data_IF_853026473243
#
_entry.id   IF_853026473243
#
_cell.length_a   1.000
_cell.length_b   1.000
_cell.length_c   1.000
_cell.angle_alpha   90.00
_cell.angle_beta   90.00
_cell.angle_gamma   90.00
#
_symmetry.space_group_name_H-M   'P 1'
#
loop_
_entity.id
_entity.type
_entity.pdbx_description
1 polymer ?
#
# COMPACT_ATOMS: atom_id res chain seq x y z
N UNK A 1 -28.08 -56.55 -45.07
CA UNK A 1 -29.32 -56.25 -44.18
C UNK A 1 -28.52 -54.91 -43.85
N UNK A 2 -29.06 -54.03 -43.94
CA UNK A 2 -27.59 -52.63 -43.62
C UNK A 2 -28.85 -51.45 -42.75
N UNK A 3 -28.52 -51.17 -41.65
CA UNK A 3 -29.64 -50.82 -40.42
C UNK A 3 -28.52 -49.30 -40.66
N UNK A 4 -29.31 -48.01 -40.82
CA UNK A 4 -28.50 -46.37 -40.10
C UNK A 4 -29.15 -46.88 -38.78
N UNK A 5 -27.76 -46.30 -38.12
CA UNK A 5 -28.44 -45.15 -36.77
C UNK A 5 -28.14 -44.05 -36.79
N UNK A 6 -28.78 -42.98 -37.01
CA UNK A 6 -28.76 -41.74 -36.58
C UNK A 6 -28.03 -41.69 -35.34
N UNK A 7 -27.02 -40.83 -35.11
CA UNK A 7 -26.70 -40.21 -33.55
C UNK A 7 -26.71 -39.27 -33.47
N UNK A 8 -27.93 -38.39 -32.79
CA UNK A 8 -28.23 -37.34 -32.54
C UNK A 8 -26.92 -36.68 -31.89
N UNK A 9 -26.46 -35.40 -32.38
CA UNK A 9 -25.59 -34.51 -31.46
C UNK A 9 -26.10 -33.99 -30.92
N UNK A 10 -25.98 -34.02 -29.57
CA UNK A 10 -26.76 -33.23 -28.43
C UNK A 10 -25.52 -32.13 -28.59
N UNK A 11 -26.14 -30.66 -28.64
CA UNK A 11 -25.41 -29.73 -28.81
C UNK A 11 -25.71 -29.28 -26.72
N UNK A 12 -24.04 -28.93 -26.39
CA UNK A 12 -23.84 -28.80 -25.18
C UNK A 12 -23.90 -27.44 -25.24
N UNK A 13 -25.35 -26.57 -24.78
CA UNK A 13 -25.32 -25.16 -24.40
C UNK A 13 -24.43 -24.95 -23.58
N UNK A 14 -23.18 -24.13 -23.78
CA UNK A 14 -22.29 -23.61 -22.49
C UNK A 14 -23.32 -22.68 -22.00
N UNK A 15 -23.28 -22.97 -20.34
CA UNK A 15 -24.02 -21.60 -20.03
C UNK A 15 -22.37 -20.50 -19.68
N UNK A 16 -23.00 -19.13 -20.35
CA UNK A 16 -22.62 -17.97 -20.13
C UNK A 16 -22.77 -17.24 -18.93
N UNK A 17 -21.76 -17.98 -17.82
CA UNK A 17 -21.34 -17.52 -16.37
C UNK A 17 -21.89 -15.54 -16.28
N UNK A 18 -22.80 -15.55 -15.96
CA UNK A 18 -23.05 -13.82 -16.20
C UNK A 18 -21.74 -13.04 -15.28
N UNK A 19 -20.71 -12.62 -16.04
CA UNK A 19 -20.11 -11.45 -15.45
C UNK A 19 -20.40 -10.46 -15.14
N UNK A 20 -21.28 -10.45 -13.68
CA UNK A 20 -21.18 -9.58 -12.92
C UNK A 20 -20.43 -8.21 -12.99
N UNK A 21 -20.63 -7.47 -13.15
CA UNK A 21 -19.74 -6.41 -12.74
C UNK A 21 -19.50 -5.80 -10.98
N UNK A 22 -18.51 -5.90 -10.81
CA UNK A 22 -18.38 -5.29 -9.33
C UNK A 22 -19.19 -4.36 -8.93
N UNK A 23 -20.24 -4.29 -8.05
CA UNK A 23 -20.66 -2.75 -7.58
C UNK A 23 -19.73 -1.75 -6.99
N UNK A 24 -19.34 -0.62 -7.39
CA UNK A 24 -18.31 0.31 -7.42
C UNK A 24 -18.98 0.89 -6.05
N UNK A 25 -17.74 0.71 -5.21
CA UNK A 25 -17.74 1.63 -3.78
C UNK A 25 -17.73 2.58 -4.03
N UNK A 26 -17.86 3.79 -4.16
CA UNK A 26 -17.08 5.32 -4.30
C UNK A 26 -16.95 5.66 -2.67
N UNK A 27 -15.52 5.92 -2.65
CA UNK A 27 -15.22 6.41 -1.71
C UNK A 27 -15.77 8.05 -0.40
N UNK A 28 -15.93 7.69 0.47
CA UNK A 28 -16.36 8.54 1.05
C UNK A 28 -15.34 9.87 1.04
N UNK A 29 -15.79 11.29 1.19
CA UNK A 29 -15.35 12.12 1.46
C UNK A 29 -13.69 12.23 2.70
N UNK A 30 -13.81 11.03 3.75
CA UNK A 30 -13.04 10.79 4.96
C UNK A 30 -12.07 9.92 4.21
N UNK A 31 -12.44 8.87 3.47
CA UNK A 31 -12.18 7.53 2.75
C UNK A 31 -10.73 8.25 1.94
N UNK A 32 -11.11 9.28 1.36
CA UNK A 32 -10.14 9.95 0.07
C UNK A 32 -8.95 11.03 1.16
N UNK A 33 -9.72 11.67 2.18
CA UNK A 33 -8.72 12.36 2.65
C UNK A 33 -8.13 11.87 3.99
N UNK A 34 -8.32 10.03 4.06
CA UNK A 34 -7.32 9.74 5.21
C UNK A 34 -6.60 8.48 4.41
N UNK A 35 -6.31 8.99 2.98
CA UNK A 35 -5.24 8.22 1.95
C UNK A 35 -3.85 8.78 2.80
N UNK A 36 -2.66 7.46 3.21
CA UNK A 36 -1.71 7.38 3.17
C UNK A 36 -0.45 8.31 2.23
N UNK A 37 -0.06 9.41 2.41
CA UNK A 37 0.39 9.37 1.44
C UNK A 37 2.14 9.34 1.81
N UNK A 38 3.01 8.73 0.95
CA UNK A 38 4.73 8.09 1.13
C UNK A 38 5.70 9.10 0.77
N UNK A 39 7.07 9.21 0.74
CA UNK A 39 7.69 10.49 0.31
C UNK A 39 8.97 10.18 1.08
N UNK A 40 9.67 11.10 0.63
CA UNK A 40 11.20 11.36 0.97
C UNK A 40 11.97 10.50 1.21
N UNK A 41 12.61 8.70 0.36
CA UNK A 41 13.09 8.33 0.43
C UNK A 41 14.05 8.24 0.85
N UNK A 42 14.76 7.71 1.64
CA UNK A 42 16.56 7.71 1.98
C UNK A 42 16.80 6.32 2.30
N UNK A 43 18.07 5.51 1.48
CA UNK A 43 18.41 4.33 1.17
C UNK A 43 19.52 4.51 1.99
N UNK A 44 19.90 3.73 3.35
CA UNK A 44 20.77 3.00 3.80
C UNK A 44 22.04 3.03 2.69
N UNK A 45 23.27 2.93 3.41
CA UNK A 45 24.39 3.01 2.55
C UNK A 45 24.84 1.76 2.00
N UNK A 46 24.85 0.65 2.81
CA UNK A 46 24.65 -0.74 2.96
C UNK A 46 23.13 -1.30 1.72
N UNK A 47 22.46 -0.58 1.56
CA UNK A 47 21.13 -1.15 0.75
C UNK A 47 20.19 -2.03 1.35
N UNK A 48 20.34 -2.42 2.73
CA UNK A 48 19.27 -3.22 3.37
C UNK A 48 18.63 -2.60 4.24
N UNK A 49 18.01 -1.21 4.06
CA UNK A 49 17.14 -0.29 4.86
C UNK A 49 16.67 0.64 4.00
N UNK A 50 15.48 1.32 3.99
CA UNK A 50 14.69 2.37 3.49
C UNK A 50 13.80 2.95 4.52
N UNK A 51 14.76 4.14 4.62
CA UNK A 51 13.62 5.54 5.72
C UNK A 51 12.82 6.23 4.64
N UNK A 52 11.62 6.44 5.09
CA UNK A 52 11.03 6.78 4.47
C UNK A 52 9.67 8.02 5.16
N UNK A 53 8.86 8.98 4.79
CA UNK A 53 7.88 9.42 5.13
C UNK A 53 6.81 9.00 5.15
N UNK A 54 5.85 8.57 5.96
CA UNK A 54 4.20 8.80 5.46
C UNK A 54 3.58 9.86 6.45
N UNK A 55 2.65 10.46 5.77
CA UNK A 55 1.54 11.41 6.40
C UNK A 55 -0.02 11.32 5.80
N UNK A 56 0.02 11.14 7.34
CA UNK A 56 -1.87 10.70 7.41
C UNK A 56 -2.23 11.76 7.89
N UNK A 57 -4.02 12.16 8.38
CA UNK A 57 -4.67 12.80 8.83
C UNK A 57 -4.88 11.94 10.17
N UNK A 58 -4.38 13.57 11.11
CA UNK A 58 -5.09 13.08 11.88
C UNK A 58 -6.28 13.69 11.96
N UNK A 59 -7.42 13.29 12.57
CA UNK A 59 -8.91 13.78 12.77
C UNK A 59 -9.61 14.42 14.18
N UNK A 60 -8.24 13.76 14.91
CA UNK A 60 -8.96 14.51 16.38
C UNK A 60 -7.89 15.77 16.43
N UNK A 61 -7.01 15.99 16.17
CA UNK A 61 -6.14 17.78 16.12
C UNK A 61 -6.43 18.52 14.55
N UNK A 62 -7.30 17.71 13.96
CA UNK A 62 -7.92 17.96 12.62
C UNK A 62 -6.36 18.61 11.49
N UNK A 63 -5.27 17.90 11.33
CA UNK A 63 -4.19 18.28 11.02
C UNK A 63 -3.98 17.02 9.80
N UNK A 64 -2.40 17.28 9.78
CA UNK A 64 -2.04 16.26 8.65
C UNK A 64 -0.24 16.12 9.17
N UNK A 65 -0.23 14.91 9.86
CA UNK A 65 0.81 14.42 10.28
C UNK A 65 1.73 13.59 9.74
N UNK A 66 3.16 14.03 9.96
CA UNK A 66 4.28 13.27 8.73
C UNK A 66 5.39 12.51 9.94
N UNK A 67 5.39 10.93 9.64
CA UNK A 67 6.22 10.05 10.66
C UNK A 67 7.19 9.55 9.93
N UNK A 68 8.19 9.12 10.08
CA UNK A 68 9.40 8.29 9.42
C UNK A 68 8.95 7.18 9.50
N UNK A 69 8.81 6.12 8.86
CA UNK A 69 8.93 4.60 8.46
C UNK A 69 10.67 4.03 8.03
N UNK A 70 10.67 2.67 8.54
CA UNK A 70 11.44 2.33 8.40
C UNK A 70 11.51 0.82 7.52
N UNK A 71 11.48 0.19 6.38
CA UNK A 71 12.03 -0.83 5.58
C UNK A 71 12.84 -1.31 5.89
N UNK A 72 12.75 -2.76 5.87
CA UNK A 72 14.50 -3.31 6.17
C UNK A 72 14.29 -4.83 5.08
N UNK A 73 15.39 -5.27 4.62
CA UNK A 73 15.51 -6.19 4.25
C UNK A 73 15.08 -7.69 4.85
N UNK A 74 14.11 -8.30 3.93
CA UNK A 74 13.76 -9.51 5.32
C UNK A 74 12.73 -9.14 5.84
N UNK A 75 12.53 -7.72 6.12
CA UNK A 75 11.31 -7.71 7.24
C UNK A 75 10.05 -8.03 6.40
N UNK A 76 9.11 -8.42 7.27
CA UNK A 76 7.59 -8.61 6.55
C UNK A 76 6.86 -7.43 6.31
N UNK A 77 7.07 -6.43 7.41
CA UNK A 77 6.40 -4.79 7.25
C UNK A 77 6.90 -4.01 7.91
N UNK A 78 7.10 -2.60 7.12
CA UNK A 78 7.93 -1.48 7.64
C UNK A 78 7.17 -1.18 9.35
N UNK A 79 7.86 -0.41 9.53
CA UNK A 79 7.50 -0.11 11.05
C UNK A 79 7.78 1.65 10.94
N UNK A 80 6.70 2.49 12.07
CA UNK A 80 7.27 3.75 12.56
C UNK A 80 8.66 3.80 13.17
N UNK A 81 9.57 4.50 12.68
CA UNK A 81 10.52 4.90 13.42
C UNK A 81 10.14 5.80 14.44
N UNK A 82 9.42 6.83 14.01
CA UNK A 82 8.69 7.94 14.86
C UNK A 82 7.68 7.99 15.19
N UNK A 83 7.37 8.59 16.33
CA UNK A 83 5.91 8.97 17.02
C UNK A 83 5.84 10.06 17.50
N UNK A 84 5.80 11.37 16.64
CA UNK A 84 5.43 12.63 17.54
C UNK A 84 4.01 12.74 17.92
N UNK A 85 3.96 13.04 19.41
CA UNK A 85 3.13 13.49 19.76
C UNK A 85 2.35 14.95 19.43
N UNK A 86 2.75 15.57 19.13
CA UNK A 86 2.96 16.81 18.37
C UNK A 86 3.62 17.37 17.81
N UNK A 87 3.29 17.94 15.91
CA UNK A 87 4.16 18.04 15.63
C UNK A 87 4.30 16.74 14.32
N UNK A 88 5.70 16.96 13.14
CA UNK A 88 5.89 15.77 12.36
C UNK A 88 7.56 16.03 12.18
N UNK A 89 7.62 14.89 11.95
CA UNK A 89 9.08 14.00 11.44
C UNK A 89 9.42 13.84 9.93
N UNK A 90 10.46 14.68 9.82
CA UNK A 90 10.70 14.67 7.94
C UNK A 90 12.38 14.87 7.83
N UNK A 91 12.51 15.07 6.63
CA UNK A 91 13.83 14.95 5.83
C UNK A 91 14.78 13.39 6.33
N UNK A 92 14.53 12.27 6.43
CA UNK A 92 15.59 11.24 6.66
C UNK A 92 17.02 11.46 6.11
N UNK A 93 17.68 11.21 6.64
CA UNK A 93 19.16 11.22 6.21
C UNK A 93 19.98 9.69 6.64
N UNK A 94 20.82 9.03 6.61
CA UNK A 94 21.51 7.96 7.00
C UNK A 94 22.76 9.14 6.50
N UNK A 95 23.65 8.74 7.85
CA UNK A 95 24.92 8.56 8.03
C UNK A 95 25.95 7.69 6.50
N UNK A 96 27.48 8.32 6.71
CA UNK A 96 27.57 7.43 5.61
C UNK A 96 28.29 5.93 5.85
N UNK A 97 28.10 5.96 7.29
CA UNK A 97 28.37 4.63 7.80
C UNK A 97 27.10 3.72 8.30
N UNK A 98 26.00 4.04 7.97
CA UNK A 98 24.72 3.78 8.24
C UNK A 98 24.25 3.15 9.48
N UNK A 99 24.95 3.91 10.88
CA UNK A 99 24.60 3.29 11.94
C UNK A 99 23.56 4.58 12.24
N UNK A 100 22.97 5.57 11.77
CA UNK A 100 22.60 6.64 12.32
C UNK A 100 22.03 7.36 11.19
N UNK A 101 20.37 7.63 11.48
CA UNK A 101 19.39 8.69 10.49
C UNK A 101 19.45 9.75 11.46
N UNK A 102 19.61 10.55 10.80
CA UNK A 102 19.27 11.93 11.14
C UNK A 102 17.98 12.48 10.28
N UNK A 103 16.70 13.63 11.27
CA UNK A 103 15.29 14.05 10.57
C UNK A 103 15.69 15.71 11.57
N UNK A 104 14.49 16.07 10.66
CA UNK A 104 13.92 17.28 11.26
C UNK A 104 12.63 16.68 11.64
N UNK A 105 12.34 17.69 12.94
CA UNK A 105 11.00 17.62 14.19
C UNK A 105 11.01 19.07 14.31
N UNK A 106 9.15 19.18 14.32
CA UNK A 106 8.67 20.58 15.17
C UNK A 106 7.93 20.12 16.09
#
# INVERSE_FOLDING_TARGET
MSVLVLGVAVLALGTAGGLTAQEGVSPSFRDVLSLRSVGSPAIAPDGRAVAYTVRSADWDDNRYDTEIWLWRAGAEQPLPLTRTADGSSTSPAWSPDGRWLAFLAD
#
